data_IF_645310936371
#
_entry.id   IF_645310936371
#
_cell.length_a   1.000
_cell.length_b   1.000
_cell.length_c   1.000
_cell.angle_alpha   90.00
_cell.angle_beta   90.00
_cell.angle_gamma   90.00
#
_symmetry.space_group_name_H-M   'P 1'
#
loop_
_entity.id
_entity.type
_entity.pdbx_description
1 polymer ?
#
# COMPACT_ATOMS: atom_id res chain seq x y z
N UNK A 1 -12.93 -1.89 -11.93
CA UNK A 1 -11.66 -2.45 -11.14
C UNK A 1 -11.28 -3.12 -12.45
N UNK A 2 -12.04 -4.25 -13.24
CA UNK A 2 -11.04 -4.89 -14.36
C UNK A 2 -10.94 -3.80 -15.50
N UNK A 3 -12.10 -3.17 -15.26
CA UNK A 3 -11.47 -2.02 -16.75
C UNK A 3 -10.73 -0.56 -16.15
N UNK A 4 -10.56 -1.03 -14.76
CA UNK A 4 -9.94 0.20 -14.28
C UNK A 4 -7.88 -0.32 -14.56
N UNK A 5 -7.87 -1.69 -14.69
CA UNK A 5 -6.62 -2.33 -14.99
C UNK A 5 -6.35 -2.47 -13.06
N UNK A 6 -7.33 -2.61 -12.01
CA UNK A 6 -7.21 -3.38 -10.59
C UNK A 6 -7.56 -4.75 -10.67
N UNK A 7 -6.32 -5.34 -10.25
CA UNK A 7 -6.18 -6.55 -9.41
C UNK A 7 -6.08 -7.03 -7.91
N UNK A 8 -6.93 -7.74 -8.01
CA UNK A 8 -7.11 -8.54 -6.08
C UNK A 8 -5.42 -8.75 -6.22
N UNK A 9 -4.60 -8.53 -5.00
CA UNK A 9 -3.87 -8.78 -4.39
C UNK A 9 -3.82 -10.50 -4.18
N UNK A 10 -2.29 -10.67 -4.28
CA UNK A 10 -2.60 -12.23 -3.87
C UNK A 10 -1.83 -12.30 -2.71
N UNK A 11 -2.30 -14.08 -2.14
CA UNK A 11 -0.97 -13.83 -0.54
C UNK A 11 -0.09 -13.41 -0.86
N UNK A 12 0.69 -14.20 -2.22
CA UNK A 12 1.97 -14.20 -2.44
C UNK A 12 2.60 -12.41 -2.95
N UNK A 13 2.20 -11.75 -3.42
CA UNK A 13 2.28 -10.37 -3.49
C UNK A 13 2.09 -10.06 -1.39
N UNK A 14 1.11 -10.32 -1.13
CA UNK A 14 1.06 -9.72 0.30
C UNK A 14 2.17 -10.55 0.96
N UNK A 15 2.55 -11.93 0.94
CA UNK A 15 3.46 -12.02 1.92
C UNK A 15 4.86 -11.36 1.46
N UNK A 16 5.15 -11.29 0.23
CA UNK A 16 6.41 -10.20 -0.31
C UNK A 16 6.05 -8.80 0.00
N UNK A 17 5.43 -8.07 0.04
CA UNK A 17 4.88 -6.56 0.40
C UNK A 17 5.80 -7.29 2.03
N UNK A 18 4.76 -8.04 3.17
CA UNK A 18 5.02 -7.85 4.42
C UNK A 18 6.60 -8.52 4.95
N UNK A 19 7.55 -9.03 4.11
CA UNK A 19 8.82 -9.30 3.90
C UNK A 19 9.25 -8.35 4.39
N UNK A 20 9.47 -6.96 4.42
CA UNK A 20 10.26 -6.05 4.00
C UNK A 20 9.87 -5.39 5.91
N UNK A 21 10.93 -4.57 5.88
CA UNK A 21 11.18 -3.10 6.72
C UNK A 21 11.30 -2.26 5.54
N UNK A 22 10.43 -1.46 5.99
CA UNK A 22 10.97 -0.15 5.62
C UNK A 22 10.99 0.86 6.95
N UNK A 23 10.31 2.02 6.80
CA UNK A 23 10.75 3.87 7.72
C UNK A 23 10.23 3.36 8.61
N UNK A 24 8.78 2.73 8.52
CA UNK A 24 7.99 2.64 9.98
C UNK A 24 8.13 1.23 9.90
N UNK A 25 8.54 0.86 11.34
CA UNK A 25 8.29 -0.39 11.81
C UNK A 25 7.65 -0.41 13.11
N UNK A 26 6.19 -0.63 12.63
CA UNK A 26 4.79 -0.38 13.47
C UNK A 26 4.26 -1.63 13.27
N UNK A 27 4.23 -2.57 14.60
CA UNK A 27 3.74 -3.83 14.26
C UNK A 27 2.07 -3.46 14.18
N UNK A 28 1.38 -3.25 12.93
CA UNK A 28 0.15 -3.26 12.58
C UNK A 28 -0.51 -4.03 12.49
N UNK A 29 -1.12 -4.84 13.40
CA UNK A 29 -2.19 -5.77 13.30
C UNK A 29 -3.52 -5.52 13.31
N UNK A 30 -4.15 -6.46 12.35
CA UNK A 30 -5.57 -6.11 12.21
C UNK A 30 -6.66 -6.59 12.94
N UNK A 31 -7.56 -5.56 13.54
CA UNK A 31 -8.21 -6.39 14.76
C UNK A 31 -9.23 -6.79 14.11
N UNK A 32 -9.55 -7.87 14.01
CA UNK A 32 -10.18 -9.19 13.23
C UNK A 32 -11.58 -9.09 13.72
N UNK A 33 -11.60 -9.18 15.46
CA UNK A 33 -13.26 -8.98 15.69
C UNK A 33 -14.17 -7.95 15.01
N UNK A 34 -13.41 -6.89 15.03
CA UNK A 34 -14.56 -5.94 14.18
C UNK A 34 -14.72 -5.77 12.67
N UNK A 35 -14.60 -7.03 11.80
CA UNK A 35 -14.26 -7.23 10.81
C UNK A 35 -15.78 -7.97 10.42
N UNK A 36 -16.62 -7.95 9.42
CA UNK A 36 -17.51 -8.67 9.35
C UNK A 36 -16.47 -9.98 8.05
N UNK A 37 -17.17 -11.41 8.34
CA UNK A 37 -16.55 -12.36 8.11
C UNK A 37 -17.58 -13.18 6.65
N UNK A 38 -19.01 -12.33 6.85
CA UNK A 38 -20.18 -12.99 5.98
C UNK A 38 -20.06 -12.65 4.43
N UNK A 39 -19.95 -11.49 4.25
CA UNK A 39 -20.30 -10.68 3.04
C UNK A 39 -19.04 -11.19 1.97
N UNK A 40 -18.36 -11.15 2.39
CA UNK A 40 -17.07 -11.31 1.41
C UNK A 40 -16.89 -12.69 0.93
N UNK A 41 -17.02 -13.62 2.08
CA UNK A 41 -16.71 -15.36 1.87
C UNK A 41 -17.61 -15.76 1.12
N UNK A 42 -19.39 -14.93 1.17
CA UNK A 42 -20.46 -15.15 0.27
C UNK A 42 -20.09 -15.07 -1.04
N UNK A 43 -19.57 -13.55 -1.42
CA UNK A 43 -19.77 -12.84 -2.79
C UNK A 43 -18.82 -14.27 -3.28
N UNK A 44 -17.37 -14.69 -2.94
CA UNK A 44 -16.31 -15.59 -3.69
C UNK A 44 -16.99 -17.01 -3.68
N UNK A 45 -17.74 -17.67 -2.68
CA UNK A 45 -18.03 -18.50 -2.81
C UNK A 45 -19.16 -18.86 -4.02
N UNK A 46 -20.19 -17.55 -3.97
CA UNK A 46 -20.62 -17.56 -5.62
C UNK A 46 -19.87 -17.15 -6.59
N UNK A 47 -18.85 -16.38 -6.90
CA UNK A 47 -18.28 -16.15 -7.78
C UNK A 47 -16.54 -16.39 -7.53
N UNK A 48 -16.27 -17.64 -8.03
CA UNK A 48 -14.92 -18.33 -7.34
C UNK A 48 -13.97 -17.56 -8.34
N UNK A 49 -13.00 -17.17 -7.57
CA UNK A 49 -11.64 -16.53 -8.19
C UNK A 49 -10.56 -16.97 -8.21
N UNK A 50 -9.53 -17.39 -8.60
CA UNK A 50 -8.26 -17.84 -8.71
C UNK A 50 -7.22 -16.64 -7.46
N UNK A 51 -6.47 -17.23 -6.73
CA UNK A 51 -5.49 -16.54 -5.88
C UNK A 51 -6.19 -15.56 -5.35
N UNK A 52 -7.05 -16.22 -4.30
CA UNK A 52 -7.52 -15.20 -3.10
C UNK A 52 -6.42 -15.13 -2.06
N UNK A 53 -6.18 -14.06 -1.21
CA UNK A 53 -5.32 -13.95 -0.34
C UNK A 53 -6.04 -14.60 0.74
N UNK A 54 -5.54 -15.35 2.37
CA UNK A 54 -5.96 -16.03 2.97
C UNK A 54 -6.81 -14.84 3.75
N UNK A 55 -7.05 -13.69 3.64
CA UNK A 55 -7.63 -12.63 4.65
C UNK A 55 -9.14 -12.38 3.99
N UNK A 56 -9.09 -12.84 2.68
CA UNK A 56 -10.32 -12.53 1.66
C UNK A 56 -12.17 -12.40 1.94
N UNK A 57 -12.23 -13.42 3.59
CA UNK A 57 -13.32 -13.46 4.03
C UNK A 57 -13.60 -11.90 4.82
N UNK A 58 -12.24 -11.18 5.73
CA UNK A 58 -12.71 -10.49 6.25
C UNK A 58 -12.45 -8.82 5.59
N UNK A 59 -11.52 -8.39 4.37
CA UNK A 59 -11.38 -7.72 3.60
C UNK A 59 -10.41 -8.00 2.27
N UNK A 60 -10.66 -6.77 1.20
CA UNK A 60 -10.30 -7.40 0.23
C UNK A 60 -8.96 -6.02 -0.25
N UNK A 61 -7.52 -6.20 -1.06
CA UNK A 61 -7.24 -5.23 -1.15
C UNK A 61 -6.99 -5.37 -2.61
N UNK A 62 -7.56 -4.68 -3.77
CA UNK A 62 -7.26 -4.14 -5.23
C UNK A 62 -6.04 -3.37 -5.45
N UNK A 63 -4.87 -3.86 -6.11
CA UNK A 63 -3.43 -3.25 -6.27
C UNK A 63 -3.67 -2.47 -7.83
N UNK A 64 -2.87 -1.50 -8.08
CA UNK A 64 -2.84 -1.15 -9.49
C UNK A 64 -1.61 -0.21 -9.50
N UNK A 65 -0.27 -0.82 -10.69
CA UNK A 65 0.56 -0.14 -10.71
C UNK A 65 1.51 -0.34 -9.36
N UNK A 66 2.79 -0.47 -10.39
CA UNK A 66 4.52 -0.55 -9.29
C UNK A 66 4.95 0.85 -9.71
N UNK A 67 5.17 1.59 -8.66
CA UNK A 67 6.01 2.11 -8.15
C UNK A 67 7.17 2.39 -7.68
N UNK A 68 8.14 3.16 -7.27
CA UNK A 68 9.51 3.31 -6.52
C UNK A 68 9.22 4.48 -5.29
N UNK A 69 9.42 4.48 -4.22
CA UNK A 69 9.52 5.24 -3.11
C UNK A 69 10.84 5.35 -2.93
N UNK A 70 11.83 6.54 -2.91
CA UNK A 70 13.17 6.88 -2.67
C UNK A 70 12.92 7.84 -1.44
N UNK A 71 13.87 7.55 -0.47
CA UNK A 71 14.39 8.31 0.39
C UNK A 71 15.54 8.53 0.76
N UNK A 72 15.97 9.86 0.80
CA UNK A 72 17.61 9.75 1.04
C UNK A 72 17.83 10.77 2.28
N UNK A 73 18.00 10.30 3.23
CA UNK A 73 18.00 11.19 4.74
C UNK A 73 19.49 10.28 5.25
N UNK A 74 19.45 10.71 6.39
CA UNK A 74 20.73 10.79 7.71
C UNK A 74 20.21 9.38 8.31
N UNK A 75 18.96 9.21 8.40
CA UNK A 75 18.85 8.09 9.27
C UNK A 75 19.21 7.69 10.20
N UNK A 76 19.56 8.82 11.54
CA UNK A 76 20.58 8.52 12.59
C UNK A 76 20.26 7.74 13.08
N UNK A 77 18.86 7.79 13.94
CA UNK A 77 18.05 7.18 14.92
C UNK A 77 18.28 5.82 14.46
N UNK A 78 17.77 5.23 13.68
CA UNK A 78 17.16 4.24 12.88
C UNK A 78 18.21 3.20 12.48
N UNK A 79 19.70 4.01 11.89
CA UNK A 79 20.63 3.19 11.99
C UNK A 79 21.11 3.25 13.64
N UNK A 80 21.29 3.56 14.60
CA UNK A 80 21.57 3.75 15.98
C UNK A 80 21.07 2.26 16.17
N UNK A 81 19.28 2.58 15.83
CA UNK A 81 18.62 1.11 16.34
C UNK A 81 18.88 0.05 16.12
N UNK A 82 18.83 0.22 14.46
CA UNK A 82 19.65 -1.02 13.99
C UNK A 82 21.23 -1.83 14.66
N UNK A 83 21.88 -1.06 14.70
CA UNK A 83 23.17 -1.32 15.70
C UNK A 83 23.33 -2.23 17.10
N UNK A 84 22.28 -1.77 17.80
CA UNK A 84 21.95 -2.20 19.00
C UNK A 84 20.89 -3.22 18.57
N UNK A 85 19.62 -3.78 17.69
CA UNK A 85 19.39 -4.80 17.14
C UNK A 85 20.55 -6.06 17.14
N UNK A 86 21.19 -5.60 16.00
CA UNK A 86 22.93 -6.18 16.13
C UNK A 86 23.30 -7.10 17.32
N UNK A 87 24.09 -5.91 17.90
CA UNK A 87 24.12 -6.29 19.43
C UNK A 87 23.74 -6.87 20.11
N UNK A 88 21.83 -7.07 20.43
CA UNK A 88 21.45 -7.85 21.52
C UNK A 88 21.27 -8.95 20.73
N UNK A 89 21.22 -9.29 19.13
CA UNK A 89 21.11 -10.24 18.36
C UNK A 89 22.80 -11.83 18.74
N UNK A 90 23.40 -10.68 18.65
CA UNK A 90 25.02 -11.18 19.09
C UNK A 90 24.76 -11.54 20.85
N UNK A 91 24.59 -11.00 21.40
CA UNK A 91 24.51 -11.51 23.14
C UNK A 91 23.33 -12.57 23.04
N UNK A 92 22.29 -12.74 22.47
CA UNK A 92 21.31 -13.57 22.87
C UNK A 92 21.47 -15.03 21.96
N UNK A 93 22.52 -14.72 20.90
CA UNK A 93 23.04 -16.03 20.28
C UNK A 93 24.39 -16.68 21.12
N UNK A 94 25.34 -15.47 21.97
CA UNK A 94 26.13 -16.16 22.93
C UNK A 94 25.63 -17.03 24.12
N UNK A 95 24.61 -16.25 24.31
CA UNK A 95 23.35 -16.89 25.60
C UNK A 95 22.89 -17.92 25.75
N UNK A 96 22.97 -18.38 24.11
CA UNK A 96 22.26 -19.43 23.71
C UNK A 96 20.63 -19.86 24.27
N UNK A 97 19.95 -18.57 24.92
CA UNK A 97 19.01 -17.89 25.00
C UNK A 97 17.39 -17.91 24.37
N UNK A 98 18.25 -18.18 22.59
CA UNK A 98 17.43 -18.20 21.23
C UNK A 98 16.62 -19.61 21.33
N UNK A 99 17.24 -20.27 21.61
CA UNK A 99 16.21 -21.81 22.00
C UNK A 99 15.13 -21.52 22.74
N UNK A 100 14.63 -21.08 24.00
CA UNK A 100 13.62 -20.50 24.54
C UNK A 100 12.90 -19.87 24.11
N UNK A 101 13.26 -18.50 23.37
CA UNK A 101 11.90 -17.85 23.02
C UNK A 101 11.72 -18.21 21.84
N UNK A 102 12.47 -19.09 20.98
CA UNK A 102 11.74 -19.67 19.62
C UNK A 102 10.98 -20.85 19.68
N UNK A 103 10.92 -21.69 20.53
CA UNK A 103 10.05 -22.58 20.95
C UNK A 103 8.74 -22.37 21.35
N UNK A 104 8.04 -20.74 21.54
CA UNK A 104 6.59 -20.30 21.31
C UNK A 104 6.08 -19.94 20.34
N UNK A 105 7.14 -19.72 19.50
CA UNK A 105 6.25 -18.91 17.82
C UNK A 105 6.24 -20.36 17.13
N UNK A 106 7.06 -21.50 17.01
CA UNK A 106 6.99 -22.28 16.18
C UNK A 106 6.07 -23.56 15.97
N UNK A 107 4.79 -23.18 16.46
CA UNK A 107 3.68 -23.83 16.63
C UNK A 107 2.35 -22.67 15.90
N UNK A 108 2.92 -22.09 14.94
CA UNK A 108 1.94 -21.75 14.33
C UNK A 108 2.23 -21.18 12.53
N UNK A 109 3.41 -22.27 12.45
CA UNK A 109 3.59 -22.73 10.95
C UNK A 109 4.01 -24.11 10.71
N UNK A 110 3.33 -24.71 10.01
CA UNK A 110 3.19 -25.91 9.69
C UNK A 110 1.73 -26.34 8.42
N UNK A 111 2.08 -25.62 7.82
CA UNK A 111 0.93 -26.64 6.72
C UNK A 111 1.87 -26.69 5.63
N UNK A 112 2.03 -27.95 5.21
CA UNK A 112 2.61 -29.00 3.92
C UNK A 112 2.90 -28.53 2.53
N UNK A 113 3.89 -28.10 2.39
CA UNK A 113 3.86 -28.36 0.47
C UNK A 113 3.91 -29.71 0.51
N UNK A 114 2.82 -29.38 -0.81
CA UNK A 114 2.43 -30.61 -1.69
C UNK A 114 2.63 -30.00 -3.29
N UNK A 115 3.63 -30.32 -4.04
CA UNK A 115 3.69 -30.95 -5.44
C UNK A 115 2.87 -29.92 -6.37
N UNK A 116 3.48 -28.89 -7.37
CA UNK A 116 3.79 -29.54 -8.69
C UNK A 116 2.71 -29.58 -9.26
N UNK A 117 1.97 -29.11 -10.54
CA UNK A 117 1.32 -29.16 -11.27
C UNK A 117 1.55 -27.97 -12.30
N UNK A 118 1.83 -28.56 -13.56
CA UNK A 118 2.34 -26.94 -14.34
C UNK A 118 0.47 -26.30 -14.84
N UNK A 119 0.52 -25.02 -14.17
CA UNK A 119 -0.57 -24.56 -14.62
C UNK A 119 0.14 -23.15 -15.29
N UNK A 120 0.22 -22.81 -16.60
CA UNK A 120 0.59 -22.03 -17.47
C UNK A 120 -0.40 -20.78 -17.70
N UNK A 121 -0.47 -20.17 -16.66
CA UNK A 121 -1.91 -19.26 -16.19
C UNK A 121 -1.25 -17.78 -16.46
N UNK A 122 -0.34 -17.19 -17.73
CA UNK A 122 -0.61 -15.42 -17.51
C UNK A 122 -0.22 -14.80 -16.38
N UNK A 123 1.02 -15.24 -15.76
CA UNK A 123 1.49 -13.57 -14.59
C UNK A 123 2.40 -13.26 -15.62
N UNK A 124 1.52 -12.25 -16.26
CA UNK A 124 2.40 -10.96 -17.14
C UNK A 124 2.86 -9.97 -16.43
N UNK A 125 2.87 -9.84 -15.04
CA UNK A 125 2.64 -8.68 -14.43
C UNK A 125 3.72 -8.78 -12.72
N UNK A 126 4.08 -9.88 -12.78
CA UNK A 126 4.74 -9.79 -11.15
C UNK A 126 6.62 -9.91 -11.86
N UNK A 127 6.97 -9.12 -12.38
CA UNK A 127 8.75 -9.13 -12.86
C UNK A 127 9.07 -8.25 -11.07
N UNK A 128 9.52 -9.09 -9.93
CA UNK A 128 10.24 -9.28 -9.28
C UNK A 128 11.63 -8.48 -9.74
N UNK A 129 12.25 -8.82 -10.61
CA UNK A 129 13.37 -8.54 -10.90
C UNK A 129 13.77 -6.95 -11.81
N UNK A 130 12.57 -6.20 -11.69
CA UNK A 130 12.62 -4.74 -12.09
C UNK A 130 12.90 -3.78 -11.18
N UNK A 131 12.48 -3.70 -9.77
CA UNK A 131 12.51 -3.21 -8.59
C UNK A 131 13.37 -3.67 -7.42
N UNK A 132 14.82 -3.48 -7.24
CA UNK A 132 15.55 -3.81 -6.59
C UNK A 132 15.15 -2.77 -4.78
N UNK A 133 15.04 -3.93 -3.84
CA UNK A 133 14.87 -3.14 -2.83
C UNK A 133 16.19 -2.74 -2.39
N UNK A 134 16.54 -1.52 -1.94
CA UNK A 134 17.54 -0.92 -0.98
C UNK A 134 17.53 -0.61 0.96
N UNK A 135 17.55 -1.32 1.54
CA UNK A 135 17.05 -1.79 2.52
C UNK A 135 18.79 -1.15 3.71
N UNK A 136 18.41 0.06 4.64
CA UNK A 136 19.07 -0.14 6.08
C UNK A 136 19.38 -1.29 6.44
N UNK A 137 18.65 -2.55 6.37
CA UNK A 137 19.43 -3.71 7.46
C UNK A 137 20.37 -4.19 6.56
N UNK A 138 20.38 -3.98 5.53
CA UNK A 138 21.35 -5.14 4.79
C UNK A 138 22.88 -4.12 4.43
N UNK A 139 22.74 -3.05 5.02
CA UNK A 139 23.80 -1.90 4.49
C UNK A 139 24.88 -2.30 5.45
N UNK A 140 26.27 -2.16 5.45
CA UNK A 140 27.31 -1.88 6.22
C UNK A 140 27.04 -0.88 7.09
N UNK A 141 26.63 -0.91 8.29
CA UNK A 141 26.13 0.12 9.19
C UNK A 141 28.00 0.40 10.21
N UNK A 142 28.49 1.04 10.03
CA UNK A 142 29.13 1.45 10.90
C UNK A 142 29.33 2.76 11.70
N UNK A 143 30.06 3.29 12.70
CA UNK A 143 29.88 4.33 13.60
C UNK A 143 30.34 5.75 12.44
N UNK A 144 31.33 6.01 11.57
CA UNK A 144 31.36 6.43 10.93
C UNK A 144 30.10 7.10 9.82
N UNK A 145 29.60 6.05 9.33
CA UNK A 145 28.24 5.76 8.51
C UNK A 145 26.93 6.61 8.94
N UNK A 146 26.97 6.74 9.84
CA UNK A 146 25.70 7.97 10.85
C UNK A 146 25.66 8.52 10.61
N UNK A 147 26.84 9.80 10.11
CA UNK A 147 26.81 11.02 9.47
C UNK A 147 26.76 11.07 7.89
N UNK A 148 26.39 10.07 7.15
CA UNK A 148 26.55 9.85 6.01
C UNK A 148 24.94 9.94 5.65
N UNK A 149 24.39 10.17 4.58
CA UNK A 149 23.31 10.54 3.80
C UNK A 149 23.37 8.88 3.25
N UNK A 150 22.03 8.38 3.40
CA UNK A 150 21.60 6.94 2.85
C UNK A 150 20.54 6.88 2.17
N UNK A 151 20.76 6.57 0.67
CA UNK A 151 19.31 6.51 0.04
C UNK A 151 18.57 5.04 0.52
N UNK A 152 17.41 5.17 0.39
CA UNK A 152 16.42 3.52 1.07
C UNK A 152 15.30 4.23 -0.14
N UNK A 153 15.09 2.46 -0.94
CA UNK A 153 14.10 2.25 -1.83
C UNK A 153 13.22 1.32 -1.36
N UNK A 154 12.10 1.39 -1.98
CA UNK A 154 11.08 0.37 -1.67
C UNK A 154 10.10 0.48 -2.37
N UNK A 155 9.85 -0.65 -3.83
CA UNK A 155 8.34 -0.52 -4.36
C UNK A 155 7.16 -0.08 -3.50
N UNK A 156 6.61 0.72 -4.29
CA UNK A 156 4.64 0.83 -3.77
C UNK A 156 4.22 0.25 -4.96
N UNK A 157 2.67 -0.24 -4.35
CA UNK A 157 1.36 0.14 -4.97
C UNK A 157 1.05 1.72 -5.39
N UNK A 158 1.22 1.64 -6.80
CA UNK A 158 0.84 3.29 -7.19
C UNK A 158 -0.82 3.56 -6.77
N UNK A 159 -1.43 3.03 -6.79
CA UNK A 159 -2.56 2.31 -6.40
C UNK A 159 -3.29 1.56 -5.36
N UNK A 160 -4.00 1.69 -4.31
CA UNK A 160 -4.31 1.06 -3.42
C UNK A 160 -5.65 0.95 -3.15
N UNK A 161 -7.13 0.01 -3.26
CA UNK A 161 -8.46 0.43 -2.78
C UNK A 161 -8.97 -1.32 -2.03
N UNK A 162 -8.74 -0.33 -0.97
CA UNK A 162 -9.37 -1.36 -0.12
C UNK A 162 -10.76 -1.42 0.52
N UNK A 163 -11.35 -2.84 0.80
CA UNK A 163 -12.97 -3.23 0.72
C UNK A 163 -13.12 -4.14 1.53
N UNK A 164 -13.97 -3.50 2.58
CA UNK A 164 -14.30 -4.61 4.09
C UNK A 164 -15.60 -3.78 4.26
N UNK A 165 -16.08 -4.88 5.36
CA UNK A 165 -17.40 -4.70 6.16
C UNK A 165 -16.69 -4.59 7.65
N UNK A 166 -17.39 -3.29 8.44
CA UNK A 166 -17.67 -3.48 9.87
C UNK A 166 -18.05 -4.54 10.60
N UNK A 167 -17.72 -5.43 11.56
CA UNK A 167 -18.63 -6.16 12.81
C UNK A 167 -19.77 -5.23 13.02
N UNK A 168 -21.11 -6.02 12.89
CA UNK A 168 -22.63 -5.16 13.52
C UNK A 168 -22.38 -5.61 15.23
N UNK A 169 -22.31 -4.06 15.43
CA UNK A 169 -22.63 -3.93 16.46
C UNK A 169 -24.03 -4.63 17.03
N UNK A 170 -24.35 -5.25 18.25
CA UNK A 170 -25.79 -6.24 18.45
C UNK A 170 -26.70 -4.75 18.57
N UNK A 171 -26.75 -3.81 18.33
CA UNK A 171 -27.65 -2.34 18.13
C UNK A 171 -28.07 -2.06 16.69
N UNK A 172 -27.53 -2.34 15.39
CA UNK A 172 -27.82 -2.24 14.20
C UNK A 172 -27.11 -2.89 13.28
N UNK A 173 -27.47 -3.91 12.46
CA UNK A 173 -26.82 -4.49 11.34
C UNK A 173 -26.24 -3.23 10.40
N UNK A 174 -24.87 -2.84 10.94
CA UNK A 174 -24.29 -1.77 9.64
C UNK A 174 -24.41 -2.62 8.44
N UNK A 175 -24.74 -2.18 7.66
CA UNK A 175 -25.11 -2.59 6.22
C UNK A 175 -23.89 -2.12 4.92
N UNK A 176 -23.04 -0.90 5.61
CA UNK A 176 -22.16 -0.44 5.08
C UNK A 176 -20.80 -1.33 4.65
N UNK A 177 -20.84 -0.89 3.45
CA UNK A 177 -19.53 -1.78 2.49
C UNK A 177 -18.50 0.22 2.88
N UNK A 178 -17.47 -0.29 3.40
CA UNK A 178 -16.31 0.67 3.30
C UNK A 178 -15.45 0.30 1.98
N UNK A 179 -15.15 1.40 1.36
CA UNK A 179 -14.07 1.39 0.47
C UNK A 179 -13.06 2.11 0.75
N UNK A 180 -11.70 2.71 0.55
CA UNK A 180 -10.86 3.48 0.81
C UNK A 180 -9.85 3.33 -0.78
N UNK A 181 -9.66 4.31 -1.37
CA UNK A 181 -8.72 4.35 -1.90
C UNK A 181 -7.56 5.02 -1.76
N UNK A 182 -6.31 4.98 -1.77
CA UNK A 182 -5.09 5.04 -1.56
C UNK A 182 -4.25 5.22 -2.58
N UNK A 183 -3.03 6.46 -2.62
CA UNK A 183 -1.64 6.32 -3.75
C UNK A 183 -0.12 6.10 -2.86
N UNK A 184 0.18 5.61 -3.43
CA UNK A 184 1.91 5.85 -3.15
C UNK A 184 2.08 4.84 -2.40
N UNK A 185 1.54 3.72 -1.95
CA UNK A 185 2.13 2.83 -0.40
C UNK A 185 3.26 1.62 -0.54
N UNK A 186 3.96 2.22 -0.08
CA UNK A 186 5.40 0.87 0.06
C UNK A 186 4.52 0.18 0.50
N UNK A 187 5.25 -0.81 -0.38
CA UNK A 187 4.40 -2.30 -0.07
C UNK A 187 5.02 -2.61 1.18
N UNK A 188 6.32 -2.56 1.93
CA UNK A 188 6.23 -2.69 3.36
C UNK A 188 5.98 -2.30 4.42
N UNK A 189 5.24 -1.22 4.12
CA UNK A 189 4.47 -0.37 5.19
C UNK A 189 2.61 -0.55 4.44
N UNK A 190 2.12 -1.71 3.45
CA UNK A 190 1.11 -2.15 3.41
C UNK A 190 0.15 -1.76 4.67
N UNK A 191 0.50 -2.65 5.37
CA UNK A 191 -0.25 -2.54 7.01
C UNK A 191 -1.31 -1.26 7.35
N UNK A 192 -0.30 -0.23 7.10
CA UNK A 192 -1.01 1.22 6.94
C UNK A 192 -2.33 1.46 6.11
N UNK A 193 -2.59 0.74 5.05
CA UNK A 193 -3.48 0.96 4.50
C UNK A 193 -5.06 -0.33 4.79
N UNK A 194 -4.75 -0.83 6.06
CA UNK A 194 -5.62 -1.95 6.80
C UNK A 194 -6.71 -1.17 7.59
N UNK A 195 -7.49 -2.18 7.53
CA UNK A 195 -8.52 -1.53 8.54
C UNK A 195 -8.36 -2.09 9.81
N UNK A 196 -9.13 -1.37 10.73
CA UNK A 196 -9.57 -1.54 11.75
C UNK A 196 -8.06 -1.71 12.66
N UNK A 197 -7.19 -1.02 12.87
CA UNK A 197 -5.83 -1.70 13.66
C UNK A 197 -5.87 -1.82 14.96
N UNK A 198 -5.40 -2.11 15.77
CA UNK A 198 -5.26 -2.69 17.27
C UNK A 198 -4.00 -1.71 17.39
N UNK A 199 -4.36 -1.67 18.87
CA UNK A 199 -3.58 -1.00 19.40
C UNK A 199 -2.02 -1.64 19.29
N UNK A 200 -1.27 -1.10 19.40
CA UNK A 200 0.18 -1.79 19.33
C UNK A 200 0.41 -1.61 21.30
N UNK A 201 1.39 -2.74 21.20
CA UNK A 201 1.45 -3.49 22.37
C UNK A 201 2.83 -2.74 23.36
N UNK A 202 3.37 -2.65 24.00
CA UNK A 202 4.75 -2.54 24.76
C UNK A 202 5.86 -2.68 23.41
N UNK A 203 6.50 -2.03 22.84
CA UNK A 203 7.74 -2.43 22.16
C UNK A 203 8.79 -3.05 23.04
N UNK A 204 9.32 -4.14 22.44
CA UNK A 204 10.47 -4.83 23.36
C UNK A 204 11.67 -3.95 24.32
N UNK A 205 12.10 -2.95 23.11
CA UNK A 205 13.01 -1.94 23.98
C UNK A 205 12.42 -1.08 25.13
N UNK A 206 10.89 -1.21 25.53
CA UNK A 206 10.54 -0.46 26.64
C UNK A 206 10.42 -1.51 27.54
N UNK A 207 10.49 -2.34 27.10
CA UNK A 207 10.73 -3.30 28.21
C UNK A 207 12.17 -3.89 28.58
N UNK A 208 12.77 -3.62 27.84
CA UNK A 208 14.30 -3.68 27.97
C UNK A 208 14.37 -2.41 29.49
N UNK A 209 14.14 -1.00 29.18
CA UNK A 209 14.32 -0.37 29.73
C UNK A 209 13.72 -0.19 31.06
N UNK A 210 12.34 -0.62 31.05
CA UNK A 210 11.34 -1.33 32.44
C UNK A 210 12.52 -2.49 33.21
N UNK A 211 13.10 -3.40 32.62
CA UNK A 211 13.88 -4.45 33.68
C UNK A 211 15.23 -4.19 33.65
N UNK A 212 15.68 -2.72 33.31
CA UNK A 212 17.11 -2.50 33.20
C UNK A 212 16.72 -1.41 34.59
N UNK A 213 15.92 0.08 34.57
CA UNK A 213 15.35 0.48 35.55
C UNK A 213 15.08 -0.25 37.16
N UNK A 214 14.38 -1.38 36.79
CA UNK A 214 13.60 -1.94 37.99
C UNK A 214 14.94 -2.99 38.71
N UNK A 215 16.07 -3.53 37.96
CA UNK A 215 17.29 -4.06 38.48
C UNK A 215 18.25 -2.68 38.76
N UNK A 216 18.22 -1.53 38.32
CA UNK A 216 18.94 -0.32 39.17
C UNK A 216 18.69 0.07 40.16
N UNK A 217 17.39 -0.09 40.53
CA UNK A 217 16.51 0.17 41.52
C UNK A 217 16.76 -0.68 42.92
N UNK A 218 16.49 -2.41 42.41
CA UNK A 218 17.04 -3.38 43.31
C UNK A 218 18.37 -3.16 43.49
N UNK A 219 19.14 -3.12 43.21
CA UNK A 219 20.40 -3.12 43.67
C UNK A 219 20.75 -1.76 44.54
N UNK A 220 20.31 -1.03 44.31
CA UNK A 220 20.28 0.63 44.76
C UNK A 220 20.00 0.00 46.62
N UNK A 221 18.53 -0.24 46.37
CA UNK A 221 17.63 -0.90 47.36
C UNK A 221 18.58 -2.10 48.69
N UNK A 222 19.58 -2.87 47.50
CA UNK A 222 19.94 -3.59 48.30
C UNK A 222 20.99 -3.78 48.97
N UNK A 223 22.06 -2.43 48.21
CA UNK A 223 23.25 -1.86 48.23
C UNK A 223 22.82 -0.72 49.97
N UNK A 224 21.78 -0.26 50.01
CA UNK A 224 21.12 0.31 51.20
C UNK A 224 21.01 -0.28 52.28
N UNK A 225 20.52 -1.43 52.42
CA UNK A 225 20.37 -2.43 53.38
C UNK A 225 21.92 -2.90 54.01
N UNK A 226 23.14 -2.98 53.27
CA UNK A 226 24.11 -3.12 53.75
C UNK A 226 24.88 -2.27 54.55
N UNK A 227 23.93 -1.26 54.44
CA UNK A 227 24.98 0.31 55.34
C UNK A 227 23.88 0.03 56.43
N UNK A 228 25.09 0.02 58.04
CA UNK A 228 24.35 -0.21 59.29
C UNK A 228 23.21 0.75 59.83
N UNK A 229 23.07 1.89 59.14
CA UNK A 229 22.22 2.55 59.30
C UNK A 229 21.10 2.40 58.56
N UNK A 230 19.98 1.34 58.42
CA UNK A 230 18.97 1.82 57.76
C UNK A 230 17.93 2.67 57.89
N UNK A 231 18.07 3.82 57.45
CA UNK A 231 17.33 5.12 57.29
C UNK A 231 16.38 4.77 57.25
N UNK A 232 14.66 4.93 57.33
CA UNK A 232 13.77 4.80 56.93
C UNK A 232 13.38 6.26 55.80
N UNK A 233 14.41 7.13 55.63
CA UNK A 233 14.28 8.53 54.93
C UNK A 233 14.76 7.89 53.76
N UNK A 234 16.21 7.16 53.54
CA UNK A 234 16.85 7.04 52.34
C UNK A 234 16.06 5.53 51.82
N UNK A 235 15.28 4.62 52.23
CA UNK A 235 14.37 4.08 51.73
C UNK A 235 13.55 4.23 50.79
N UNK A 236 12.71 5.36 51.61
CA UNK A 236 11.56 6.00 51.26
C UNK A 236 12.55 6.83 50.01
N UNK A 237 13.44 7.76 49.99
CA UNK A 237 14.21 8.33 48.97
C UNK A 237 14.31 6.98 47.46
N UNK A 238 14.64 6.32 47.39
CA UNK A 238 15.26 5.39 46.81
C UNK A 238 13.52 5.01 46.41
N UNK A 239 12.95 4.38 47.29
CA UNK A 239 11.73 4.07 46.30
C UNK A 239 10.48 5.14 45.90
N UNK A 240 10.77 6.05 46.26
CA UNK A 240 10.11 7.52 45.46
C UNK A 240 10.93 7.81 44.41
N UNK A 241 12.12 7.66 44.40
CA UNK A 241 12.93 7.60 43.21
C UNK A 241 12.52 6.40 41.92
N UNK A 242 12.37 4.59 42.60
CA UNK A 242 12.08 3.98 41.28
C UNK A 242 10.48 4.34 40.89
N UNK A 243 9.51 4.85 41.94
CA UNK A 243 8.17 5.28 41.57
C UNK A 243 8.11 5.91 40.66
N UNK A 244 8.68 6.83 40.88
CA UNK A 244 9.12 8.37 39.94
C UNK A 244 9.23 7.78 38.64
N UNK A 245 10.27 7.20 38.67
CA UNK A 245 10.57 6.35 37.18
C UNK A 245 10.05 5.80 36.57
N UNK A 246 9.51 4.72 37.14
CA UNK A 246 7.93 3.53 36.83
C UNK A 246 6.78 4.65 36.01
N UNK A 247 6.38 5.40 36.67
CA UNK A 247 5.70 6.60 36.36
C UNK A 247 5.78 7.62 35.05
N UNK A 248 6.99 7.88 35.02
CA UNK A 248 7.90 8.71 33.71
C UNK A 248 8.04 7.60 32.17
N UNK A 249 8.31 6.07 32.81
CA UNK A 249 8.22 5.89 31.72
C UNK A 249 7.03 5.42 31.12
N UNK A 250 5.79 4.67 32.09
CA UNK A 250 4.27 4.84 31.32
C UNK A 250 4.37 5.91 30.55
N UNK A 251 4.19 7.29 31.36
CA UNK A 251 3.88 8.26 30.62
C UNK A 251 4.67 8.82 29.55
N UNK A 252 5.80 8.29 29.04
CA UNK A 252 6.65 8.41 28.26
C UNK A 252 6.01 7.52 26.83
N UNK A 253 6.02 6.45 27.43
CA UNK A 253 5.21 5.24 26.61
C UNK A 253 4.49 5.74 26.08
N UNK A 254 2.77 6.34 26.58
CA UNK A 254 1.75 6.72 26.62
C UNK A 254 1.74 7.74 25.53
N UNK A 255 2.64 8.55 25.61
CA UNK A 255 3.25 9.69 24.60
C UNK A 255 3.49 9.28 23.47
N UNK A 256 4.27 8.03 23.40
CA UNK A 256 5.33 7.24 21.80
C UNK A 256 4.16 6.97 21.15
N UNK A 257 3.25 6.18 22.09
CA UNK A 257 1.97 5.62 21.58
C UNK A 257 1.24 6.25 20.91
N UNK A 258 0.79 7.74 21.41
CA UNK A 258 -0.03 8.90 20.83
C UNK A 258 0.85 9.78 19.40
N UNK A 259 1.90 9.95 20.13
CA UNK A 259 2.64 9.63 18.71
C UNK A 259 3.32 8.78 17.22
N UNK A 260 2.99 7.67 17.64
CA UNK A 260 2.94 6.62 16.96
C UNK A 260 0.96 6.83 15.79
N UNK A 261 0.10 7.15 16.60
CA UNK A 261 -1.48 7.10 15.95
C UNK A 261 -1.58 8.29 15.16
N UNK A 262 -0.93 9.64 16.03
CA UNK A 262 -0.85 10.67 14.97
C UNK A 262 0.05 10.43 13.58
N UNK A 263 1.24 9.50 13.48
CA UNK A 263 1.65 9.36 12.27
C UNK A 263 1.30 8.46 11.74
N UNK A 264 0.63 7.60 11.72
CA UNK A 264 0.20 6.38 11.20
C UNK A 264 -1.67 6.99 10.49
N UNK A 265 -1.98 8.02 11.26
CA UNK A 265 -3.48 8.94 10.71
C UNK A 265 -2.86 9.84 9.48
N UNK A 266 -1.50 10.89 9.95
CA UNK A 266 -1.26 11.39 8.92
C UNK A 266 -1.08 11.07 7.66
N UNK A 267 -0.12 9.81 8.01
CA UNK A 267 0.49 9.25 6.59
C UNK A 267 -0.93 8.77 5.91
N UNK A 268 -2.01 7.93 6.27
CA UNK A 268 -2.82 7.82 5.94
C UNK A 268 -3.99 8.81 5.62
N UNK A 269 -3.94 10.08 6.30
CA UNK A 269 -4.55 11.23 5.46
C UNK A 269 -3.65 11.87 4.24
N UNK A 270 -2.53 11.97 4.11
CA UNK A 270 -1.95 12.17 2.67
C UNK A 270 -1.93 10.99 1.55
N UNK A 271 -1.93 9.99 2.35
CA UNK A 271 -1.90 8.63 0.57
C UNK A 271 -3.33 8.36 0.99
N UNK A 272 -4.38 9.15 1.05
CA UNK A 272 -5.90 8.71 0.72
C UNK A 272 -6.34 9.56 -0.14
N UNK A 273 -6.76 9.00 -1.36
CA UNK A 273 -7.32 9.71 -2.08
C UNK A 273 -8.37 9.81 -2.35
N UNK A 274 -9.28 8.85 -1.67
CA UNK A 274 -10.85 9.11 -1.24
C UNK A 274 -11.43 8.10 -1.10
N UNK A 275 -12.68 7.73 -0.26
CA UNK A 275 -13.46 6.77 0.53
C UNK A 275 -15.07 6.48 -0.16
N UNK A 276 -15.73 5.93 -0.06
CA UNK A 276 -16.68 4.88 -0.18
C UNK A 276 -17.17 5.65 -1.63
N UNK A 277 -18.18 6.53 -1.48
CA UNK A 277 -18.75 6.51 -3.18
C UNK A 277 -18.05 7.65 -4.26
N UNK A 278 -16.85 8.57 -3.35
CA UNK A 278 -15.99 9.73 -4.11
C UNK A 278 -15.07 8.50 -4.86
N UNK A 279 -14.88 7.09 -3.89
CA UNK A 279 -13.97 6.01 -4.43
C UNK A 279 -14.58 5.78 -6.30
N UNK A 280 -15.48 5.06 -6.16
CA UNK A 280 -16.28 4.72 -7.24
C UNK A 280 -16.31 6.23 -8.08
N UNK A 281 -16.60 7.22 -7.95
CA UNK A 281 -16.94 8.35 -9.21
C UNK A 281 -15.10 8.14 -9.63
N UNK A 282 -14.41 8.34 -8.88
CA UNK A 282 -12.85 8.98 -8.79
C UNK A 282 -12.49 7.53 -10.10
N UNK A 283 -12.94 6.37 -9.98
CA UNK A 283 -12.42 5.03 -10.72
C UNK A 283 -13.36 5.39 -11.97
N UNK A 284 -14.62 6.09 -11.62
CA UNK A 284 -15.53 5.70 -13.06
C UNK A 284 -14.57 6.97 -14.22
N UNK A 285 -14.38 8.16 -13.66
CA UNK A 285 -13.56 9.51 -14.01
C UNK A 285 -12.38 8.31 -15.00
N UNK A 286 -11.50 7.97 -13.73
CA UNK A 286 -10.09 7.39 -14.30
C UNK A 286 -10.49 6.41 -15.78
N UNK A 287 -11.53 5.97 -15.56
CA UNK A 287 -11.93 5.06 -16.43
C UNK A 287 -12.07 6.03 -17.98
N UNK A 288 -13.27 6.37 -17.92
CA UNK A 288 -13.83 7.51 -19.04
C UNK A 288 -12.52 7.51 -19.20
N UNK A 289 -11.93 8.48 -18.68
CA UNK A 289 -10.10 9.36 -19.23
C UNK A 289 -9.64 8.45 -20.05
N UNK A 290 -9.39 7.13 -19.41
CA UNK A 290 -8.54 6.02 -20.37
C UNK A 290 -9.14 5.84 -22.01
N UNK A 291 -10.20 5.34 -21.59
CA UNK A 291 -11.36 5.34 -22.87
C UNK A 291 -10.81 6.11 -24.15
N UNK A 292 -11.25 7.69 -23.47
CA UNK A 292 -11.48 8.42 -24.51
C UNK A 292 -9.58 8.88 -24.71
N UNK A 293 -8.86 8.40 -24.23
CA UNK A 293 -7.80 8.89 -24.78
C UNK A 293 -7.15 7.25 -25.75
N UNK A 294 -7.90 6.29 -25.46
CA UNK A 294 -7.74 5.01 -26.09
C UNK A 294 -8.19 5.11 -27.61
N UNK A 295 -9.22 6.07 -27.58
CA UNK A 295 -9.97 6.75 -28.93
C UNK A 295 -9.53 7.46 -29.92
N UNK A 296 -8.76 8.81 -29.17
CA UNK A 296 -8.23 9.57 -29.71
C UNK A 296 -6.83 9.43 -30.10
N UNK A 297 -5.98 8.43 -29.73
CA UNK A 297 -4.62 7.78 -30.08
C UNK A 297 -5.22 6.83 -31.02
N UNK A 298 -5.88 6.04 -30.96
CA UNK A 298 -6.09 5.37 -32.22
C UNK A 298 -6.84 6.13 -33.25
N UNK A 299 -7.48 6.97 -33.01
CA UNK A 299 -7.59 8.33 -34.36
C UNK A 299 -7.09 8.92 -34.79
N UNK A 300 -5.82 9.48 -34.10
CA UNK A 300 -4.90 9.99 -34.90
C UNK A 300 -4.05 9.44 -35.26
N UNK A 301 -3.47 8.14 -34.85
CA UNK A 301 -2.97 7.52 -35.95
C UNK A 301 -3.77 6.68 -37.00
N UNK A 302 -4.68 6.48 -37.34
CA UNK A 302 -5.30 5.99 -38.73
C UNK A 302 -5.39 7.11 -39.67
N UNK A 303 -5.17 8.63 -38.92
CA UNK A 303 -5.44 9.96 -39.75
C UNK A 303 -4.08 10.12 -40.09
N UNK A 304 -3.31 9.93 -39.34
CA UNK A 304 -1.35 10.35 -39.88
C UNK A 304 -0.78 8.99 -40.91
N UNK A 305 -1.01 7.63 -40.19
CA UNK A 305 -0.42 6.68 -41.17
C UNK A 305 -1.39 5.91 -42.12
N UNK A 306 -2.84 6.24 -41.85
CA UNK A 306 -3.82 5.62 -43.09
C UNK A 306 -4.28 4.35 -42.67
N UNK A 307 -4.63 3.43 -43.58
CA UNK A 307 -5.36 2.37 -43.35
C UNK A 307 -4.27 1.31 -42.33
N UNK A 308 -4.84 0.46 -41.23
CA UNK A 308 -4.20 -0.39 -40.59
C UNK A 308 -5.04 -1.68 -40.70
N UNK A 309 -4.24 -2.75 -40.43
CA UNK A 309 -5.20 -3.90 -39.75
C UNK A 309 -5.00 -3.50 -38.10
N UNK A 310 -5.58 -4.61 -37.42
CA UNK A 310 -5.63 -4.58 -35.92
C UNK A 310 -4.48 -4.76 -35.10
N UNK A 311 -3.34 -4.97 -35.53
CA UNK A 311 -1.92 -5.46 -35.02
C UNK A 311 -1.00 -4.42 -35.42
N UNK A 312 -1.27 -3.58 -36.70
CA UNK A 312 -0.34 -2.57 -37.25
C UNK A 312 -1.05 -1.50 -36.55
N UNK A 313 -2.38 -1.16 -36.24
CA UNK A 313 -2.71 -0.27 -35.38
C UNK A 313 -2.31 0.03 -33.74
N UNK A 314 -2.01 -1.35 -33.41
CA UNK A 314 -2.09 -2.03 -31.84
C UNK A 314 -0.19 -1.04 -32.03
N UNK A 315 0.59 -1.54 -32.82
CA UNK A 315 2.04 -1.33 -32.45
C UNK A 315 2.29 0.12 -32.49
N UNK A 316 1.97 0.71 -33.75
CA UNK A 316 1.88 2.30 -34.14
C UNK A 316 0.85 2.91 -33.33
N UNK A 317 0.21 2.63 -32.27
CA UNK A 317 -0.42 3.62 -31.02
C UNK A 317 0.85 3.40 -29.63
N UNK A 318 1.17 1.59 -29.69
CA UNK A 318 1.95 1.77 -28.55
C UNK A 318 3.12 2.78 -28.80
N UNK A 319 3.89 2.65 -30.57
CA UNK A 319 5.22 3.24 -30.59
C UNK A 319 5.00 5.17 -30.35
N UNK A 320 3.60 5.81 -30.71
CA UNK A 320 3.43 6.59 -30.32
C UNK A 320 3.36 7.15 -28.62
N UNK A 321 3.01 6.31 -28.09
CA UNK A 321 3.27 6.58 -26.21
C UNK A 321 4.37 6.61 -25.93
N UNK A 322 4.98 5.33 -26.46
CA UNK A 322 6.67 5.30 -26.16
C UNK A 322 7.46 6.30 -26.41
N UNK A 323 7.41 6.43 -27.91
CA UNK A 323 8.13 8.08 -28.21
C UNK A 323 7.87 9.54 -27.95
N UNK A 324 6.63 9.74 -27.93
CA UNK A 324 6.32 11.32 -27.10
C UNK A 324 6.20 11.12 -26.27
N UNK A 325 5.82 10.12 -24.89
CA UNK A 325 5.66 10.19 -23.94
C UNK A 325 6.64 9.74 -22.71
N UNK A 326 7.00 8.70 -23.80
CA UNK A 326 8.19 7.66 -22.85
C UNK A 326 8.19 6.58 -21.84
N UNK A 327 6.49 5.95 -22.15
CA UNK A 327 6.03 4.94 -21.36
C UNK A 327 5.78 4.02 -22.34
N UNK A 328 5.72 2.54 -21.58
CA UNK A 328 5.70 1.82 -22.12
C UNK A 328 4.16 0.86 -22.04
N UNK A 329 3.30 0.61 -22.71
CA UNK A 329 1.93 -0.27 -22.42
C UNK A 329 1.58 -0.89 -23.52
N UNK A 330 0.71 -1.88 -22.85
CA UNK A 330 0.02 -2.49 -24.25
C UNK A 330 -1.26 -2.11 -24.10
N UNK A 331 -1.60 -1.77 -25.87
CA UNK A 331 -2.87 -0.91 -25.92
C UNK A 331 -3.84 -1.27 -26.25
N UNK A 332 -5.00 -1.35 -25.70
CA UNK A 332 -6.43 -1.77 -26.02
C UNK A 332 -6.91 -1.32 -27.43
N UNK A 333 -6.46 -1.31 -28.38
CA UNK A 333 -6.97 -1.02 -29.98
C UNK A 333 -7.95 -1.65 -30.42
N UNK A 334 -8.77 -2.69 -29.56
CA UNK A 334 -9.76 -3.29 -29.79
C UNK A 334 -10.58 -2.97 -29.34
N UNK A 335 -11.19 -2.22 -28.08
CA UNK A 335 -12.02 -1.76 -27.62
C UNK A 335 -12.36 -0.23 -28.15
N UNK A 336 -11.03 0.45 -28.54
CA UNK A 336 -10.50 1.62 -28.91
C UNK A 336 -11.36 1.69 -30.37
N UNK A 337 -11.38 0.41 -31.15
CA UNK A 337 -11.69 0.80 -32.75
C UNK A 337 -13.23 0.59 -32.64
N UNK A 338 -13.64 -0.26 -31.57
CA UNK A 338 -15.09 -0.51 -31.61
C UNK A 338 -16.13 0.87 -31.35
N UNK A 339 -15.43 1.36 -30.54
CA UNK A 339 -16.05 2.76 -29.87
C UNK A 339 -15.96 3.75 -31.28
N UNK A 340 -14.68 4.12 -32.19
CA UNK A 340 -14.77 4.87 -33.21
C UNK A 340 -15.64 4.08 -34.22
N UNK A 341 -15.78 2.76 -34.88
CA UNK A 341 -16.91 2.11 -35.51
C UNK A 341 -18.23 2.40 -35.39
N UNK A 342 -18.67 2.09 -33.69
CA UNK A 342 -20.09 2.73 -33.09
C UNK A 342 -20.46 3.92 -33.66
N UNK A 343 -19.76 4.82 -33.42
CA UNK A 343 -19.80 6.35 -33.86
C UNK A 343 -19.78 6.66 -35.09
N UNK A 344 -19.69 5.31 -36.02
CA UNK A 344 -19.46 6.03 -37.37
C UNK A 344 -18.10 6.42 -38.20
N UNK A 345 -16.90 6.68 -36.97
CA UNK A 345 -15.97 7.75 -37.84
C UNK A 345 -14.73 6.94 -38.11
N UNK A 346 -14.79 5.31 -37.94
CA UNK A 346 -13.90 4.43 -38.54
C UNK A 346 -14.84 3.48 -38.94
N UNK A 347 -14.15 2.68 -40.20
CA UNK A 347 -15.01 1.35 -41.04
C UNK A 347 -13.95 0.36 -40.88
N UNK A 348 -14.29 -0.69 -41.83
CA UNK A 348 -13.46 -1.91 -41.95
C UNK A 348 -13.86 -1.90 -43.36
N UNK A 349 -12.55 -2.01 -44.22
CA UNK A 349 -12.35 -2.40 -45.38
C UNK A 349 -12.68 -3.85 -45.72
N UNK A 350 -13.00 -4.31 -46.70
CA UNK A 350 -13.33 -5.85 -47.02
C UNK A 350 -12.15 -7.01 -47.15
N UNK A 351 -10.69 -6.28 -46.75
CA UNK A 351 -9.60 -7.14 -46.31
C UNK A 351 -9.70 -6.95 -44.57
N UNK A 352 -10.41 -6.63 -44.28
CA UNK A 352 -10.11 -5.95 -42.60
C UNK A 352 -9.45 -5.08 -42.16
N UNK A 353 -9.18 -3.78 -43.04
CA UNK A 353 -8.13 -2.69 -42.57
C UNK A 353 -9.43 -1.61 -42.09
N UNK A 354 -9.26 -1.32 -40.85
CA UNK A 354 -9.75 0.16 -40.63
C UNK A 354 -9.08 1.03 -41.13
N UNK A 355 -9.89 2.50 -41.41
CA UNK A 355 -9.86 3.39 -42.24
C UNK A 355 -10.97 4.63 -41.50
N UNK A 356 -9.92 5.74 -41.22
CA UNK A 356 -11.23 6.55 -40.64
C UNK A 356 -11.54 7.91 -42.21
N UNK A 357 -12.80 8.54 -40.70
CA UNK A 357 -13.14 9.84 -41.81
C UNK A 357 -12.31 10.45 -41.70
N UNK A 358 -12.09 11.98 -42.25
CA UNK A 358 -11.48 13.33 -42.39
C UNK A 358 -11.94 14.08 -40.82
N UNK A 359 -10.86 14.56 -40.44
CA UNK A 359 -11.15 15.33 -39.47
C UNK A 359 -12.72 16.30 -39.08
N UNK A 360 -13.00 16.96 -40.24
CA UNK A 360 -14.00 17.44 -40.22
C UNK A 360 -15.45 16.56 -39.95
N UNK A 361 -15.32 15.81 -40.53
CA UNK A 361 -16.66 14.88 -40.61
C UNK A 361 -16.88 13.90 -39.47
N UNK A 362 -15.42 13.56 -39.15
CA UNK A 362 -15.51 13.23 -37.55
C UNK A 362 -16.32 14.32 -36.72
N UNK A 363 -15.71 15.36 -36.73
CA UNK A 363 -16.15 16.27 -35.50
C UNK A 363 -17.86 16.38 -36.09
N UNK A 364 -18.39 16.68 -37.15
CA UNK A 364 -19.91 16.44 -37.84
C UNK A 364 -20.57 15.19 -36.90
N UNK A 365 -19.91 14.09 -37.03
CA UNK A 365 -20.64 12.83 -36.37
C UNK A 365 -20.84 12.85 -34.85
N UNK A 366 -19.21 13.66 -34.29
CA UNK A 366 -19.43 13.39 -32.78
C UNK A 366 -20.33 14.78 -32.40
N UNK A 367 -20.81 15.95 -33.12
CA UNK A 367 -21.95 17.02 -32.79
C UNK A 367 -21.41 17.61 -31.74
N UNK A 368 -22.25 18.91 -31.14
CA UNK A 368 -21.43 19.72 -30.22
C UNK A 368 -21.55 19.15 -28.84
N UNK A 369 -20.66 19.29 -28.23
CA UNK A 369 -20.70 18.92 -26.71
C UNK A 369 -21.58 19.34 -26.01
N UNK A 370 -21.77 19.07 -24.51
CA UNK A 370 -22.51 19.82 -23.90
C UNK A 370 -21.94 20.82 -23.19
N UNK A 371 -20.63 21.12 -22.83
CA UNK A 371 -20.16 21.86 -22.92
C UNK A 371 -19.65 23.58 -23.55
N UNK A 372 -19.57 23.09 -25.03
CA UNK A 372 -19.42 23.87 -26.03
C UNK A 372 -21.19 24.42 -25.86
N UNK A 373 -22.47 23.50 -25.61
CA UNK A 373 -23.57 24.40 -25.26
C UNK A 373 -23.50 25.20 -24.10
N UNK A 374 -22.86 25.03 -23.19
CA UNK A 374 -22.97 25.42 -21.52
C UNK A 374 -21.93 26.67 -21.97
N UNK A 375 -20.77 26.65 -22.81
CA UNK A 375 -20.20 27.83 -23.16
C UNK A 375 -21.24 28.92 -24.37
N UNK A 376 -21.57 28.24 -25.03
CA UNK A 376 -22.12 29.32 -25.61
C UNK A 376 -23.32 29.72 -25.03
N UNK A 377 -23.66 29.14 -24.37
CA UNK A 377 -25.48 29.77 -23.43
C UNK A 377 -24.85 30.87 -22.27
N UNK A 378 -23.58 30.39 -21.71
CA UNK A 378 -23.04 31.65 -20.82
C UNK A 378 -22.95 32.59 -21.77
N UNK A 379 -22.13 32.66 -22.63
CA UNK A 379 -21.29 33.74 -23.43
C UNK A 379 -22.34 34.26 -24.02
N UNK A 380 -23.87 34.00 -24.65
CA UNK A 380 -25.09 34.53 -25.16
C UNK A 380 -25.88 35.31 -23.95
N UNK A 381 -25.42 35.08 -22.65
CA UNK A 381 -25.96 35.54 -21.71
C UNK A 381 -25.10 36.82 -21.51
N UNK A 382 -24.23 37.71 -22.08
CA UNK A 382 -23.50 38.50 -21.74
C UNK A 382 -23.48 39.51 -22.52
N UNK A 383 -24.70 39.55 -23.40
CA UNK A 383 -25.30 40.36 -24.68
C UNK A 383 -26.41 40.70 -24.32
N UNK A 384 -26.86 41.68 -23.17
CA UNK A 384 -28.16 42.65 -23.95
C UNK A 384 -27.10 43.91 -22.76
N UNK A 385 -27.80 45.09 -23.52
CA UNK A 385 -27.64 46.60 -22.94
C UNK A 385 -28.98 46.56 -22.22
#
# INVERSE_FOLDING_TARGET
MKKSNFKIATQEEIDIALSGQYILNLPITVNESKLDKVLLKNYFEAHPHDNLPDSYDKYIIFRRGIGIDRTTDYFVMEKVDMLIARFWSYILRITRLEKFLSRRAKRRRRKDPKNDDEINLELEDFQDDVYERIRLEKMPISFGSLLKKTTIQEPTFDRIIVVYRPASSNSKKERGIFVKHFKNIPMADMEIVLPEKKNPGLTPKDWVKFLASAMVGLVAVASSLHVDSADLRVIGAVLSTVLGYLAKTYFTFQQNLVQYQNLITRSMYDKQLDSGKGTLLHLCDDVIQQEVKEVIISFFILMEQGKANRQELDQWCEELIREEFGESCNFDVDDAVKKLEKFGIVTKDIIGRYQCVGLKRANEIIGTTTEELVLKARQGGSTTP
#
